data_IF_703177969936
#
_entry.id   IF_703177969936
#
_cell.length_a   1.000
_cell.length_b   1.000
_cell.length_c   1.000
_cell.angle_alpha   90.00
_cell.angle_beta   90.00
_cell.angle_gamma   90.00
#
_symmetry.space_group_name_H-M   'P 1'
#
loop_
_entity.id
_entity.type
_entity.pdbx_description
1 polymer ?
#
# COMPACT_ATOMS: atom_id res chain seq x y z
N UNK A 1 -30.08 23.88 4.71
CA UNK A 1 -29.47 24.21 4.31
C UNK A 1 -27.97 23.34 3.65
N UNK A 2 -27.68 22.01 2.97
CA UNK A 2 -26.80 21.64 2.30
C UNK A 2 -26.05 21.73 2.84
N UNK A 3 -25.14 19.99 3.55
CA UNK A 3 -23.88 19.47 2.96
C UNK A 3 -23.97 17.95 3.60
N UNK A 4 -24.52 17.40 4.18
CA UNK A 4 -24.73 15.92 4.36
C UNK A 4 -24.10 15.18 2.92
N UNK A 5 -23.04 14.77 2.76
CA UNK A 5 -23.03 13.90 1.53
C UNK A 5 -22.18 13.94 1.14
N UNK A 6 -20.83 13.58 2.33
CA UNK A 6 -19.67 12.87 1.93
C UNK A 6 -19.27 11.35 2.91
N UNK A 7 -20.38 11.13 3.00
CA UNK A 7 -19.69 9.41 4.01
C UNK A 7 -20.16 8.01 3.19
N UNK A 8 -20.83 8.19 1.71
CA UNK A 8 -21.55 7.19 1.41
C UNK A 8 -20.16 6.35 0.40
N UNK A 9 -18.80 6.44 0.54
CA UNK A 9 -18.64 6.10 -1.14
C UNK A 9 -17.02 5.27 -0.55
N UNK A 10 -16.91 4.80 0.59
CA UNK A 10 -15.95 3.97 1.32
C UNK A 10 -15.93 2.67 1.63
N UNK A 11 -17.45 2.28 1.04
CA UNK A 11 -18.09 0.62 1.95
C UNK A 11 -18.37 0.24 0.51
N UNK A 12 -17.56 -0.80 -0.19
CA UNK A 12 -18.07 -1.82 -1.47
C UNK A 12 -17.03 -1.80 -1.75
N UNK A 13 -15.24 -2.16 -1.48
CA UNK A 13 -14.79 -2.87 -2.56
C UNK A 13 -13.95 -4.37 -1.45
N UNK A 14 -14.38 -4.71 -0.34
CA UNK A 14 -13.41 -5.57 0.33
C UNK A 14 -14.13 -6.74 0.77
N UNK A 15 -15.27 -7.35 -0.87
CA UNK A 15 -15.35 -8.62 0.16
C UNK A 15 -14.87 -9.66 -1.03
N UNK A 16 -14.73 -10.92 -1.23
CA UNK A 16 -14.36 -11.75 -1.41
C UNK A 16 -13.02 -11.69 -2.43
N UNK A 17 -11.98 -12.07 -2.01
CA UNK A 17 -11.10 -12.95 -2.54
C UNK A 17 -11.06 -13.98 -1.15
N UNK A 18 -11.39 -15.14 -1.48
CA UNK A 18 -10.09 -16.59 -1.07
C UNK A 18 -11.91 -17.10 -0.76
N UNK A 19 -11.93 -18.58 -0.97
CA UNK A 19 -10.25 -19.09 -1.07
C UNK A 19 -10.74 -20.86 -2.37
N UNK A 20 -9.50 -21.65 -2.38
CA UNK A 20 -9.99 -22.94 -3.01
C UNK A 20 -10.20 -23.75 -4.04
N UNK A 21 -9.91 -24.18 -5.01
CA UNK A 21 -9.27 -25.56 -5.05
C UNK A 21 -10.13 -26.22 -6.36
N UNK A 22 -10.21 -26.21 -7.32
CA UNK A 22 -10.09 -28.41 -7.74
C UNK A 22 -9.64 -28.76 -8.97
N UNK A 23 -8.46 -29.69 -9.09
CA UNK A 23 -7.78 -30.23 -9.98
C UNK A 23 -9.47 -30.89 -10.97
N UNK A 24 -8.79 -31.13 -12.15
CA UNK A 24 -9.49 -32.04 -12.89
C UNK A 24 -9.80 -31.03 -14.23
N UNK A 25 -9.37 -31.48 -15.74
CA UNK A 25 -10.99 -31.78 -16.91
C UNK A 25 -10.28 -30.73 -17.94
N UNK A 26 -9.75 -31.06 -18.74
CA UNK A 26 -9.56 -31.07 -20.22
C UNK A 26 -10.85 -31.42 -20.90
N UNK A 27 -12.33 -30.99 -21.36
CA UNK A 27 -12.77 -30.78 -21.64
C UNK A 27 -13.40 -29.65 -22.73
N UNK A 28 -13.12 -30.11 -23.79
CA UNK A 28 -14.20 -29.53 -25.38
C UNK A 28 -14.99 -28.34 -25.13
N UNK A 29 -14.40 -27.17 -26.15
CA UNK A 29 -14.89 -26.83 -27.04
C UNK A 29 -17.02 -26.69 -26.74
N UNK A 30 -17.23 -25.66 -26.44
CA UNK A 30 -18.52 -24.75 -26.80
C UNK A 30 -18.35 -23.50 -27.19
N UNK A 31 -18.24 -23.03 -28.44
CA UNK A 31 -18.60 -21.88 -29.36
C UNK A 31 -20.43 -21.59 -29.43
N UNK A 32 -20.11 -21.15 -27.60
CA UNK A 32 -21.55 -20.42 -27.62
C UNK A 32 -21.71 -19.28 -27.58
N UNK A 33 -22.46 -18.33 -27.88
CA UNK A 33 -23.47 -17.13 -28.67
C UNK A 33 -22.08 -15.73 -28.51
N UNK A 34 -22.60 -15.70 -29.62
CA UNK A 34 -22.67 -13.86 -30.20
C UNK A 34 -23.17 -13.03 -28.89
N UNK A 35 -22.28 -12.68 -28.15
CA UNK A 35 -22.90 -11.20 -27.47
C UNK A 35 -22.05 -10.51 -29.00
N UNK A 36 -23.23 -9.50 -29.92
CA UNK A 36 -22.84 -8.19 -30.26
C UNK A 36 -22.66 -7.51 -29.06
N UNK A 37 -21.73 -7.52 -28.30
CA UNK A 37 -21.08 -7.03 -27.59
C UNK A 37 -20.74 -5.89 -28.42
N UNK A 38 -21.41 -4.76 -28.13
CA UNK A 38 -20.81 -2.93 -28.76
C UNK A 38 -19.14 -3.24 -28.96
N UNK A 39 -18.30 -3.32 -29.54
CA UNK A 39 -16.76 -2.98 -30.17
C UNK A 39 -16.93 -1.77 -29.59
N UNK A 40 -16.63 -1.10 -28.01
CA UNK A 40 -16.11 -0.68 -27.50
C UNK A 40 -14.44 -0.34 -27.95
N UNK A 41 -13.92 0.74 -28.63
CA UNK A 41 -13.01 0.98 -28.38
C UNK A 41 -12.19 1.03 -27.22
N UNK A 42 -10.96 0.08 -26.80
CA UNK A 42 -10.27 -0.07 -25.64
C UNK A 42 -9.83 1.30 -25.48
N UNK A 43 -10.41 2.09 -23.80
CA UNK A 43 -10.20 2.96 -23.49
C UNK A 43 -8.47 3.16 -23.76
N UNK A 44 -7.64 4.51 -24.07
CA UNK A 44 -6.95 5.09 -24.08
C UNK A 44 -6.33 5.10 -22.24
N UNK A 45 -4.90 4.68 -23.06
CA UNK A 45 -4.13 3.98 -21.52
C UNK A 45 -3.89 5.41 -20.81
N UNK A 46 -4.46 5.58 -19.53
CA UNK A 46 -3.75 6.57 -18.76
C UNK A 46 -2.54 6.82 -18.58
N UNK A 47 -2.16 8.19 -18.55
CA UNK A 47 -0.67 8.52 -18.44
C UNK A 47 -0.19 8.55 -16.73
N UNK A 48 0.88 7.67 -16.54
CA UNK A 48 1.37 7.30 -15.76
C UNK A 48 2.43 7.97 -15.14
N UNK A 49 2.34 8.62 -13.98
CA UNK A 49 3.12 9.56 -13.64
C UNK A 49 3.95 9.14 -12.56
N UNK A 50 5.18 9.12 -12.94
CA UNK A 50 6.95 8.74 -12.01
C UNK A 50 7.17 9.75 -11.36
N UNK A 51 6.74 9.20 -9.91
CA UNK A 51 7.17 10.02 -8.73
C UNK A 51 8.27 10.36 -8.92
N UNK A 52 8.89 11.70 -8.27
CA UNK A 52 10.48 12.12 -8.17
C UNK A 52 10.83 12.54 -6.93
N UNK A 53 11.34 12.43 -6.12
CA UNK A 53 11.52 12.18 -4.42
C UNK A 53 12.41 13.95 -4.84
N UNK A 54 12.09 14.79 -4.26
CA UNK A 54 13.46 16.23 -4.25
C UNK A 54 13.89 16.20 -2.68
N UNK A 55 14.79 17.00 -2.60
CA UNK A 55 15.85 17.30 -1.30
C UNK A 55 15.25 17.24 -0.34
N UNK A 56 14.40 17.68 0.20
CA UNK A 56 13.66 17.50 1.68
C UNK A 56 13.22 16.29 1.96
N UNK A 57 12.60 15.72 0.96
CA UNK A 57 11.76 13.93 1.01
C UNK A 57 12.71 13.02 1.26
N UNK A 58 13.96 13.13 0.63
CA UNK A 58 15.32 12.18 0.98
C UNK A 58 16.28 12.63 2.34
N UNK A 59 15.82 13.61 3.00
CA UNK A 59 16.37 14.02 4.09
C UNK A 59 16.14 12.84 4.89
N UNK A 60 17.28 12.13 5.98
CA UNK A 60 17.07 10.99 6.89
C UNK A 60 16.38 11.22 7.81
N UNK A 61 15.83 12.50 8.65
CA UNK A 61 14.77 12.77 9.64
C UNK A 61 13.56 12.31 9.12
N UNK A 62 13.43 13.60 7.50
CA UNK A 62 12.00 13.06 6.98
C UNK A 62 11.66 11.47 6.46
N UNK A 63 12.42 10.85 6.19
CA UNK A 63 12.12 9.56 5.74
C UNK A 63 11.61 8.61 6.96
N UNK A 64 12.69 8.98 8.37
CA UNK A 64 12.89 8.17 9.35
C UNK A 64 11.08 8.75 10.16
N UNK A 65 10.82 9.81 9.78
CA UNK A 65 9.09 10.83 10.88
C UNK A 65 8.06 10.04 9.36
N UNK A 66 8.34 10.38 8.66
CA UNK A 66 7.31 9.72 7.77
C UNK A 66 6.92 8.29 7.83
N UNK A 67 7.86 7.62 7.95
CA UNK A 67 7.61 5.94 7.90
C UNK A 67 7.32 5.29 9.82
N UNK A 68 7.82 6.32 10.60
CA UNK A 68 6.76 6.53 11.80
C UNK A 68 5.72 6.92 11.69
N UNK A 69 5.22 8.17 11.53
CA UNK A 69 3.72 8.47 11.17
C UNK A 69 2.61 7.83 10.38
N UNK A 70 3.47 7.28 9.36
CA UNK A 70 2.53 6.24 8.71
C UNK A 70 2.05 5.30 9.59
N UNK A 71 2.74 4.39 10.47
CA UNK A 71 2.36 3.11 11.32
C UNK A 71 1.36 3.55 12.67
N UNK A 72 1.99 4.90 13.09
CA UNK A 72 1.21 5.70 14.31
C UNK A 72 -0.19 5.54 13.83
N UNK A 73 -0.39 5.75 12.64
CA UNK A 73 -1.98 5.70 12.30
C UNK A 73 -2.82 4.80 12.53
N UNK A 74 -2.19 3.68 13.15
CA UNK A 74 -3.21 1.94 12.82
C UNK A 74 -2.40 1.54 14.39
N UNK A 75 -2.04 2.28 15.10
CA UNK A 75 -1.63 1.61 16.73
C UNK A 75 -2.67 1.17 17.30
N UNK A 76 -4.04 1.42 17.14
CA UNK A 76 -4.82 -0.05 17.36
C UNK A 76 -5.22 -1.05 16.63
N UNK A 77 -4.46 -1.58 15.99
CA UNK A 77 -5.05 -2.28 15.42
C UNK A 77 -4.08 -3.80 15.45
N UNK A 78 -4.46 -4.93 15.57
CA UNK A 78 -3.99 -6.53 15.82
C UNK A 78 -2.33 -6.60 15.02
N UNK A 79 -1.81 -7.03 16.45
CA UNK A 79 -0.35 -7.01 16.04
C UNK A 79 -0.03 -8.13 14.97
N UNK A 80 -0.74 -8.69 14.37
CA UNK A 80 -0.26 -9.03 12.88
C UNK A 80 -1.15 -7.84 11.69
N UNK A 81 -1.82 -7.36 11.73
CA UNK A 81 -2.10 -6.09 10.95
C UNK A 81 -0.88 -5.30 10.64
N UNK A 82 -0.36 -4.68 11.76
CA UNK A 82 1.26 -4.02 12.42
C UNK A 82 2.04 -5.02 11.59
N UNK A 83 2.09 -5.75 11.92
CA UNK A 83 3.54 -6.57 11.54
C UNK A 83 3.25 -6.19 9.80
N UNK A 84 2.48 -6.78 9.04
CA UNK A 84 2.02 -6.60 7.66
C UNK A 84 2.33 -5.45 7.33
N UNK A 85 1.64 -4.09 7.84
CA UNK A 85 2.06 -2.86 7.37
C UNK A 85 3.31 -2.09 7.35
N UNK A 86 3.97 -2.61 8.70
CA UNK A 86 5.32 -2.47 8.36
C UNK A 86 6.36 -3.26 7.29
N UNK A 87 5.95 -4.67 7.13
CA UNK A 87 6.61 -5.18 5.59
C UNK A 87 6.28 -4.44 4.62
N UNK A 88 5.15 -3.70 4.21
CA UNK A 88 4.36 -2.77 2.98
C UNK A 88 5.43 -1.71 3.26
N UNK A 89 5.47 -1.16 4.47
CA UNK A 89 6.07 0.36 4.92
C UNK A 89 7.47 -0.35 4.23
N UNK A 90 8.13 -0.88 4.95
CA UNK A 90 9.69 -1.48 4.54
C UNK A 90 9.69 -1.18 2.68
N UNK A 91 9.18 -2.21 1.95
CA UNK A 91 9.34 -2.37 0.86
C UNK A 91 9.15 -0.97 -0.30
N UNK A 92 8.41 0.03 0.53
CA UNK A 92 8.08 0.99 -0.06
C UNK A 92 9.33 2.47 0.49
N UNK A 93 10.11 2.22 1.43
CA UNK A 93 11.12 2.95 2.00
C UNK A 93 12.37 2.62 1.03
N UNK A 94 12.31 0.88 1.18
CA UNK A 94 13.60 0.81 -0.01
C UNK A 94 13.84 1.42 -1.16
N UNK A 95 12.43 1.12 -2.09
CA UNK A 95 12.00 1.63 -3.25
C UNK A 95 12.69 3.21 -3.40
N UNK A 96 12.26 4.21 -2.41
CA UNK A 96 12.34 5.57 -2.47
C UNK A 96 13.88 6.09 -2.23
N UNK A 97 14.28 4.92 -1.21
CA UNK A 97 16.11 5.09 -0.59
C UNK A 97 16.46 5.13 -1.91
N UNK A 98 16.23 4.16 -2.97
CA UNK A 98 17.23 3.62 -3.62
C UNK A 98 16.94 4.87 -5.04
N UNK A 99 15.68 5.46 -5.25
CA UNK A 99 15.24 6.15 -5.56
C UNK A 99 16.42 7.62 -5.44
N UNK A 100 16.02 8.23 -4.26
CA UNK A 100 17.23 8.88 -3.75
C UNK A 100 18.42 8.84 -3.85
N UNK A 101 19.38 7.41 -3.63
CA UNK A 101 20.31 7.38 -4.17
C UNK A 101 20.52 7.59 -5.64
N UNK A 102 19.79 6.90 -6.35
CA UNK A 102 20.04 6.52 -7.97
C UNK A 102 19.72 8.43 -9.25
N UNK A 103 19.30 9.14 -7.96
CA UNK A 103 19.41 10.70 -8.13
C UNK A 103 20.28 11.18 -7.69
N UNK A 104 21.10 11.25 -6.68
CA UNK A 104 22.33 11.75 -6.05
C UNK A 104 22.03 12.91 -5.06
N UNK A 105 20.60 12.66 -4.30
CA UNK A 105 20.24 13.57 -3.28
C UNK A 105 20.66 13.29 -1.96
N UNK A 106 21.04 11.33 -2.08
CA UNK A 106 22.14 10.90 -0.55
C UNK A 106 23.16 10.36 -1.43
N UNK A 107 24.08 9.70 -0.67
CA UNK A 107 24.99 8.76 -0.93
C UNK A 107 24.15 7.54 -0.51
N UNK A 108 25.12 6.32 -1.59
CA UNK A 108 24.30 4.82 -1.36
C UNK A 108 24.53 4.33 0.13
N UNK A 109 25.64 4.99 0.84
CA UNK A 109 25.65 4.01 2.17
C UNK A 109 25.06 4.84 3.33
N UNK A 110 24.65 6.39 3.22
CA UNK A 110 23.22 6.77 3.70
C UNK A 110 22.00 6.23 3.91
N UNK A 111 21.90 5.94 2.17
CA UNK A 111 20.56 5.04 2.19
C UNK A 111 20.38 3.60 2.58
N UNK A 112 22.11 2.87 2.78
CA UNK A 112 21.97 1.72 3.21
C UNK A 112 21.66 1.67 5.26
N UNK A 113 22.42 3.01 5.35
CA UNK A 113 22.31 3.16 6.88
C UNK A 113 21.00 3.46 7.21
N UNK A 114 19.69 4.06 6.63
CA UNK A 114 18.65 4.59 7.35
C UNK A 114 18.05 3.38 6.64
N UNK A 115 18.19 2.51 5.91
CA UNK A 115 17.00 1.17 5.71
C UNK A 115 17.64 0.32 6.56
N UNK A 116 18.54 0.20 7.40
CA UNK A 116 19.39 -0.44 8.02
C UNK A 116 17.96 -0.16 9.31
N UNK A 117 18.44 1.03 9.71
CA UNK A 117 17.78 1.90 10.63
C UNK A 117 15.99 1.39 11.07
N UNK A 118 15.21 1.70 9.53
CA UNK A 118 13.83 1.72 9.59
C UNK A 118 13.49 0.30 9.73
N UNK A 119 14.38 -0.82 9.24
CA UNK A 119 14.37 -2.43 9.81
C UNK A 119 14.28 -2.75 11.41
N UNK A 120 14.59 -1.96 11.79
CA UNK A 120 15.20 -1.76 13.49
C UNK A 120 14.05 -1.37 14.60
N UNK A 121 13.44 -0.40 13.85
CA UNK A 121 12.89 0.51 14.09
C UNK A 121 11.41 -0.01 15.22
N UNK A 122 11.22 -0.12 15.93
CA UNK A 122 10.04 -0.83 17.06
C UNK A 122 9.13 -0.37 16.63
N UNK A 123 7.60 -1.44 16.74
CA UNK A 123 6.20 -1.21 15.80
C UNK A 123 5.83 -0.14 16.98
N UNK A 124 5.01 1.08 16.42
CA UNK A 124 3.82 1.43 17.08
C UNK A 124 3.16 0.74 18.39
N UNK A 125 3.34 1.39 19.25
CA UNK A 125 2.41 0.33 20.99
C UNK A 125 0.49 1.11 20.60
N UNK A 126 -0.54 0.56 21.05
CA UNK A 126 -1.60 1.31 21.65
C UNK A 126 -1.30 1.00 22.98
N UNK A 127 -1.69 2.59 23.79
CA UNK A 127 -1.88 2.93 25.11
C UNK A 127 -2.24 1.02 25.52
N UNK A 128 -1.66 1.00 27.07
CA UNK A 128 -2.31 0.41 27.72
C UNK A 128 -3.99 0.38 28.09
N UNK A 129 -4.55 -0.17 27.61
CA UNK A 129 -5.89 -0.34 28.22
C UNK A 129 -7.24 0.54 27.01
N UNK A 130 -6.91 0.88 26.10
CA UNK A 130 -7.64 0.48 24.78
C UNK A 130 -7.90 -0.74 23.74
N UNK A 131 -8.02 -1.92 24.78
CA UNK A 131 -8.70 -3.11 24.43
C UNK A 131 -9.71 -3.25 24.26
N UNK A 132 -10.79 -3.10 23.04
CA UNK A 132 -11.95 -3.26 22.33
C UNK A 132 -13.42 -3.01 22.98
N UNK A 133 -13.77 -1.52 22.59
CA UNK A 133 -14.63 -1.47 22.71
C UNK A 133 -15.21 -1.56 21.33
N UNK A 134 -16.10 -2.29 20.47
CA UNK A 134 -16.97 -2.65 19.17
C UNK A 134 -18.03 -3.30 19.75
N UNK A 135 -19.28 -2.34 19.55
CA UNK A 135 -20.48 -2.46 19.93
C UNK A 135 -21.06 -3.38 19.10
#
# INVERSE_FOLDING_TARGET
MVRLGLIALLVEVLVALFPAGRLIGSTALLPGALAQGRTMPTPPAAPVRVYRPDFATCQPDHLTAAFRRQLDQFVGQSPQVMARLRTLQLELGEATLRSCADQNLISREVAEQIWRDLQTMPLPQAPPGTGSQRP
#
